data_IF_208802180578
#
_entry.id   IF_208802180578
#
_cell.length_a   1.000
_cell.length_b   1.000
_cell.length_c   1.000
_cell.angle_alpha   90.00
_cell.angle_beta   90.00
_cell.angle_gamma   90.00
#
_symmetry.space_group_name_H-M   'P 1'
#
loop_
_entity.id
_entity.type
_entity.pdbx_description
1 polymer ?
#
# COMPACT_ATOMS: atom_id res chain seq x y z
N UNK A 1 11.29 -2.78 2.17
CA UNK A 1 9.85 -2.95 1.07
C UNK A 1 9.04 -2.13 0.79
N UNK A 2 8.56 -1.70 -0.01
CA UNK A 2 7.24 -1.01 -0.31
C UNK A 2 5.68 -1.46 -0.62
N UNK A 3 4.90 -0.95 -0.05
CA UNK A 3 3.56 -1.69 -0.38
C UNK A 3 3.14 -1.84 -2.02
N UNK A 4 2.53 -2.29 -2.54
CA UNK A 4 2.17 -2.58 -3.41
C UNK A 4 1.08 -3.22 -3.99
N UNK A 5 0.67 -3.09 -5.27
CA UNK A 5 -0.77 -3.41 -5.20
C UNK A 5 -0.63 -5.11 -6.46
N UNK A 6 -1.38 -6.07 -6.26
CA UNK A 6 -1.44 -7.52 -7.12
C UNK A 6 -2.70 -7.03 -7.72
N UNK A 7 -2.69 -6.79 -9.00
CA UNK A 7 -4.12 -6.50 -9.69
C UNK A 7 -4.24 -8.37 -9.95
N UNK A 8 -5.51 -8.45 -10.03
CA UNK A 8 -6.51 -9.14 -10.58
C UNK A 8 -5.88 -10.21 -11.74
N UNK A 9 -5.44 -9.04 -12.98
CA UNK A 9 -5.03 -9.76 -13.88
C UNK A 9 -3.56 -11.18 -13.83
N UNK A 10 -3.20 -10.54 -12.60
CA UNK A 10 -2.01 -11.76 -12.09
C UNK A 10 -2.19 -12.85 -11.97
N UNK A 11 -3.38 -13.22 -11.53
CA UNK A 11 -4.10 -14.76 -11.26
C UNK A 11 -4.46 -15.36 -12.54
N UNK A 12 -5.22 -14.58 -13.58
CA UNK A 12 -5.23 -15.51 -14.81
C UNK A 12 -4.48 -15.19 -15.82
N UNK A 13 -3.29 -14.60 -15.13
CA UNK A 13 -2.11 -14.99 -16.59
C UNK A 13 -1.53 -16.04 -17.04
N UNK A 14 -1.55 -16.71 -17.89
CA UNK A 14 -1.13 -17.78 -18.21
C UNK A 14 0.71 -18.04 -17.89
N UNK A 15 1.54 -16.90 -17.91
CA UNK A 15 3.12 -17.52 -17.65
C UNK A 15 3.05 -17.29 -16.19
N UNK A 16 2.12 -16.82 -15.02
CA UNK A 16 1.89 -16.92 -13.78
C UNK A 16 1.59 -18.05 -13.29
N UNK A 17 0.45 -18.71 -14.14
CA UNK A 17 -0.19 -19.87 -13.76
C UNK A 17 0.05 -21.07 -14.14
N UNK A 18 1.10 -21.01 -15.14
CA UNK A 18 2.36 -22.21 -15.39
C UNK A 18 3.47 -22.28 -14.53
N UNK A 19 3.69 -21.14 -13.50
CA UNK A 19 4.80 -21.10 -12.28
C UNK A 19 4.19 -22.01 -11.31
N UNK A 20 5.08 -22.73 -10.50
CA UNK A 20 5.32 -23.45 -9.26
C UNK A 20 4.54 -22.44 -8.22
N UNK A 21 3.61 -22.41 -6.79
CA UNK A 21 3.38 -21.89 -6.11
C UNK A 21 4.00 -21.15 -5.35
N UNK A 22 5.48 -21.93 -4.44
CA UNK A 22 6.22 -20.66 -4.30
C UNK A 22 7.06 -19.69 -5.40
N UNK A 23 6.76 -19.90 -6.35
CA UNK A 23 7.47 -19.27 -7.91
C UNK A 23 6.74 -18.14 -7.84
N UNK A 24 5.43 -18.11 -7.90
CA UNK A 24 4.35 -17.17 -7.49
C UNK A 24 4.35 -15.84 -6.35
N UNK A 25 4.49 -16.64 -5.20
CA UNK A 25 4.94 -15.97 -3.94
C UNK A 25 6.30 -14.92 -4.14
N UNK A 26 7.50 -15.89 -4.73
CA UNK A 26 8.79 -15.27 -5.01
C UNK A 26 8.76 -13.92 -5.78
N UNK A 27 7.68 -13.92 -6.61
CA UNK A 27 7.50 -12.87 -7.80
C UNK A 27 6.92 -11.75 -7.11
N UNK A 28 6.22 -11.99 -6.24
CA UNK A 28 4.59 -10.59 -5.59
C UNK A 28 5.89 -10.69 -4.58
N UNK A 29 6.26 -11.16 -4.11
CA UNK A 29 7.83 -10.69 -3.12
C UNK A 29 8.63 -9.62 -3.98
N UNK A 30 8.80 -10.36 -4.73
CA UNK A 30 10.30 -9.37 -5.50
C UNK A 30 9.45 -7.86 -6.05
N UNK A 31 8.15 -8.00 -6.14
CA UNK A 31 7.51 -6.37 -6.37
C UNK A 31 7.56 -5.88 -5.45
N UNK A 32 7.49 -5.77 -3.85
CA UNK A 32 7.55 -5.33 -3.32
C UNK A 32 8.64 -5.21 -2.39
N UNK A 33 9.84 -5.38 -2.78
CA UNK A 33 11.27 -5.46 -2.54
C UNK A 33 11.74 -4.55 -3.40
N UNK A 34 11.78 -4.65 -5.01
CA UNK A 34 12.66 -3.94 -5.75
C UNK A 34 11.53 -2.35 -5.73
N UNK A 35 12.92 -1.31 -5.65
CA UNK A 35 12.66 0.37 -6.05
C UNK A 35 11.07 0.72 -7.11
N UNK A 36 11.05 1.36 -7.21
CA UNK A 36 10.53 2.01 -8.03
C UNK A 36 10.49 2.24 -9.73
N UNK A 37 11.90 1.85 -9.55
CA UNK A 37 12.42 2.09 -11.27
C UNK A 37 12.25 0.21 -11.33
N UNK A 38 11.69 -0.75 -10.52
CA UNK A 38 11.71 -1.87 -10.93
C UNK A 38 12.52 -3.09 -10.98
N UNK A 39 13.97 -2.23 -10.35
CA UNK A 39 14.97 -2.65 -9.69
C UNK A 39 15.69 -3.34 -8.49
N UNK A 40 15.63 -4.48 -8.46
CA UNK A 40 16.44 -4.96 -6.60
C UNK A 40 17.74 -5.04 -6.98
N UNK A 41 18.63 -5.18 -5.33
CA UNK A 41 19.95 -5.81 -5.51
C UNK A 41 19.70 -6.91 -5.42
N UNK A 42 20.04 -8.10 -6.10
CA UNK A 42 20.33 -9.26 -6.40
C UNK A 42 20.85 -10.38 -5.86
N UNK A 43 21.32 -9.63 -4.49
CA UNK A 43 21.88 -11.12 -3.20
C UNK A 43 21.11 -11.53 -3.06
N UNK A 44 20.64 -13.16 -3.01
CA UNK A 44 19.86 -13.70 -2.96
C UNK A 44 19.71 -13.94 -1.14
N UNK A 45 20.73 -13.28 -0.31
CA UNK A 45 20.27 -13.51 0.62
C UNK A 45 19.60 -12.85 1.62
N UNK A 46 19.74 -11.14 0.72
CA UNK A 46 18.97 -9.51 0.63
C UNK A 46 17.45 -10.28 0.87
N UNK A 47 17.33 -10.93 -0.43
CA UNK A 47 15.62 -11.00 -0.98
C UNK A 47 15.25 -12.63 0.28
N UNK A 48 16.04 -13.10 0.74
CA UNK A 48 15.39 -14.27 1.73
C UNK A 48 15.38 -13.23 3.00
N UNK A 49 16.04 -12.34 3.35
CA UNK A 49 16.19 -11.65 4.68
C UNK A 49 14.83 -10.78 4.61
N UNK A 50 14.46 -10.25 3.43
CA UNK A 50 13.14 -9.23 3.27
C UNK A 50 11.86 -10.32 3.12
N UNK A 51 11.77 -10.85 2.16
CA UNK A 51 10.87 -12.44 1.91
C UNK A 51 10.36 -13.20 3.00
N UNK A 52 11.53 -14.08 3.39
CA UNK A 52 11.49 -15.34 4.44
C UNK A 52 12.44 -14.75 5.54
N UNK A 53 12.43 -14.24 5.97
CA UNK A 53 13.28 -14.03 7.53
C UNK A 53 13.01 -14.44 8.46
N UNK A 54 12.22 -15.71 8.22
CA UNK A 54 12.41 -17.05 9.41
C UNK A 54 12.87 -18.09 8.96
N UNK A 55 12.48 -18.57 7.43
CA UNK A 55 12.29 -19.42 7.13
C UNK A 55 14.14 -20.39 7.16
N UNK A 56 14.80 -21.72 7.24
CA UNK A 56 15.73 -22.39 7.44
C UNK A 56 16.31 -21.91 6.13
N UNK A 57 18.03 -21.50 6.41
CA UNK A 57 18.73 -20.79 5.44
C UNK A 57 19.00 -21.71 4.21
N UNK A 58 19.54 -23.04 4.52
CA UNK A 58 20.06 -23.80 3.56
C UNK A 58 18.79 -24.05 2.03
N UNK A 59 17.82 -24.71 3.04
CA UNK A 59 16.23 -24.54 2.13
C UNK A 59 15.79 -23.62 1.14
N UNK A 60 15.76 -22.52 1.95
CA UNK A 60 15.40 -21.32 1.16
C UNK A 60 16.51 -20.47 0.36
N UNK A 61 17.19 -20.74 0.54
CA UNK A 61 18.09 -20.20 -0.32
C UNK A 61 17.81 -21.11 -1.81
N UNK A 62 18.29 -22.09 -1.45
CA UNK A 62 18.23 -23.08 -2.90
C UNK A 62 16.67 -22.98 -3.39
N UNK A 63 15.86 -22.45 -2.48
CA UNK A 63 14.37 -22.20 -3.47
C UNK A 63 14.37 -21.11 -4.00
N UNK A 64 14.98 -19.65 -3.65
CA UNK A 64 14.87 -18.62 -3.82
C UNK A 64 16.04 -18.49 -5.10
N UNK A 65 16.88 -19.01 -5.35
CA UNK A 65 17.90 -19.82 -6.76
C UNK A 65 17.43 -20.34 -7.64
N UNK A 66 16.78 -21.66 -7.56
CA UNK A 66 15.79 -22.04 -8.45
C UNK A 66 14.94 -20.95 -8.80
N UNK A 67 13.98 -20.61 -8.12
CA UNK A 67 12.89 -19.43 -8.63
C UNK A 67 13.07 -18.52 -9.21
N UNK A 68 14.38 -17.77 -8.94
CA UNK A 68 14.96 -16.29 -9.68
C UNK A 68 15.32 -17.21 -10.88
N UNK A 69 16.12 -18.25 -11.21
CA UNK A 69 16.18 -18.78 -12.22
C UNK A 69 14.86 -19.12 -13.29
N UNK A 70 14.07 -19.61 -12.78
CA UNK A 70 12.96 -20.10 -13.46
C UNK A 70 12.27 -18.86 -13.95
N UNK A 71 12.28 -17.83 -13.33
CA UNK A 71 11.29 -16.63 -13.26
C UNK A 71 12.48 -15.71 -14.16
N UNK A 72 13.89 -15.88 -14.62
CA UNK A 72 14.72 -15.59 -15.63
C UNK A 72 14.37 -16.17 -16.91
N UNK A 73 14.42 -17.34 -17.22
CA UNK A 73 14.18 -18.16 -18.50
C UNK A 73 12.69 -17.80 -19.10
N UNK A 74 12.10 -17.73 -18.22
CA UNK A 74 10.75 -16.98 -18.74
C UNK A 74 10.73 -15.71 -18.58
N UNK A 75 11.52 -14.90 -18.93
CA UNK A 75 11.75 -13.54 -19.06
C UNK A 75 10.58 -12.16 -17.98
N UNK A 76 10.65 -13.53 -16.93
CA UNK A 76 9.74 -12.62 -15.78
C UNK A 76 10.27 -11.34 -15.24
N UNK A 77 11.74 -11.74 -14.91
CA UNK A 77 13.15 -11.10 -14.10
C UNK A 77 14.13 -11.28 -15.24
N UNK A 78 14.76 -9.73 -15.23
CA UNK A 78 16.50 -9.70 -15.72
C UNK A 78 17.61 -10.03 -14.54
N UNK A 79 18.00 -11.18 -14.61
CA UNK A 79 19.27 -11.00 -13.98
C UNK A 79 20.46 -10.79 -14.65
N UNK A 80 21.56 -9.94 -13.55
CA UNK A 80 22.54 -9.07 -14.28
C UNK A 80 23.28 -8.26 -13.24
N UNK A 81 24.70 -7.97 -13.60
CA UNK A 81 25.51 -7.31 -12.45
C UNK A 81 25.84 -5.76 -13.26
N UNK A 82 26.09 -5.05 -12.17
CA UNK A 82 27.15 -4.05 -12.60
C UNK A 82 27.98 -3.77 -11.74
N UNK A 83 28.99 -3.46 -12.03
CA UNK A 83 31.05 -3.29 -11.27
C UNK A 83 30.83 -4.44 -10.00
N UNK A 84 30.22 -5.58 -10.43
CA UNK A 84 30.28 -6.85 -10.04
C UNK A 84 29.52 -7.27 -8.43
N UNK A 85 28.27 -5.98 -8.88
CA UNK A 85 27.18 -6.39 -8.02
C UNK A 85 26.10 -7.03 -8.60
N UNK A 86 25.71 -7.62 -8.13
CA UNK A 86 23.97 -8.48 -8.83
C UNK A 86 23.22 -7.84 -8.64
N UNK A 87 21.92 -7.48 -9.64
CA UNK A 87 21.14 -6.93 -9.60
C UNK A 87 19.76 -7.81 -9.95
N UNK A 88 18.70 -7.83 -9.71
CA UNK A 88 17.26 -8.15 -10.45
C UNK A 88 16.33 -6.94 -10.72
N UNK A 89 15.97 -6.95 -12.43
CA UNK A 89 14.81 -6.18 -12.71
C UNK A 89 13.51 -6.95 -13.05
N UNK A 90 12.06 -6.24 -12.95
CA UNK A 90 11.07 -6.73 -13.05
C UNK A 90 10.93 -6.63 -14.63
N UNK A 91 10.85 -7.26 -15.27
CA UNK A 91 11.13 -7.07 -17.16
C UNK A 91 9.06 -6.34 -17.68
N UNK A 92 8.59 -6.82 -17.01
CA UNK A 92 6.80 -6.12 -17.31
C UNK A 92 6.28 -4.94 -16.36
N UNK A 93 7.76 -4.43 -15.26
CA UNK A 93 7.24 -3.63 -14.15
C UNK A 93 6.22 -2.42 -14.69
N UNK A 94 5.86 -1.81 -15.44
CA UNK A 94 5.27 -0.60 -15.78
C UNK A 94 4.20 -1.31 -16.23
N UNK A 95 4.07 -2.70 -16.68
CA UNK A 95 2.56 -2.97 -16.63
C UNK A 95 2.14 -3.61 -15.27
N UNK A 96 2.94 -4.15 -13.87
CA UNK A 96 2.34 -4.57 -13.28
C UNK A 96 1.80 -3.10 -12.15
N UNK A 97 3.38 -2.53 -12.17
CA UNK A 97 2.76 -1.10 -11.12
C UNK A 97 2.85 0.15 -12.09
N UNK A 98 1.84 0.75 -11.32
CA UNK A 98 1.48 1.98 -11.69
C UNK A 98 1.62 3.42 -10.79
N UNK A 99 3.57 3.71 -10.94
CA UNK A 99 4.00 4.54 -9.87
C UNK A 99 3.02 6.25 -9.32
N UNK A 100 2.67 6.31 -8.48
CA UNK A 100 2.45 7.88 -8.74
C UNK A 100 3.29 8.27 -7.93
N UNK A 101 4.23 9.51 -8.35
CA UNK A 101 5.04 10.26 -7.97
C UNK A 101 6.41 9.56 -7.30
N UNK A 102 7.13 8.76 -8.60
CA UNK A 102 8.34 7.82 -8.17
C UNK A 102 9.55 9.14 -7.20
N UNK A 103 10.24 7.66 -7.05
CA UNK A 103 10.98 8.39 -6.23
C UNK A 103 12.70 8.40 -7.03
N UNK A 104 13.22 8.88 -6.95
CA UNK A 104 14.63 9.51 -7.45
C UNK A 104 15.48 7.60 -7.45
N UNK A 105 15.58 7.00 -8.99
CA UNK A 105 15.77 5.82 -8.64
C UNK A 105 17.46 5.25 -8.51
N UNK A 106 17.36 4.02 -7.15
CA UNK A 106 18.63 3.96 -6.16
C UNK A 106 19.95 3.16 -6.90
N UNK A 107 18.88 2.22 -7.97
CA UNK A 107 20.15 0.81 -8.81
C UNK A 107 19.82 1.03 -9.81
N UNK A 108 20.73 0.80 -11.33
CA UNK A 108 21.23 0.71 -12.29
C UNK A 108 19.79 -0.24 -12.98
N UNK A 109 19.36 0.23 -13.88
CA UNK A 109 18.95 -0.64 -14.75
C UNK A 109 19.47 -1.23 -15.95
N UNK A 110 19.04 -2.52 -16.72
CA UNK A 110 19.55 -3.49 -17.42
C UNK A 110 20.16 -2.71 -18.88
N UNK A 111 19.35 -2.26 -19.21
CA UNK A 111 19.59 -0.69 -20.01
C UNK A 111 21.17 -0.16 -19.83
N UNK A 112 21.99 0.13 -18.78
CA UNK A 112 23.40 0.47 -18.44
C UNK A 112 24.54 -0.09 -18.84
N UNK A 113 25.48 1.10 -19.70
CA UNK A 113 26.28 0.43 -20.76
C UNK A 113 27.47 -0.37 -19.73
N UNK A 114 27.54 -0.67 -18.46
CA UNK A 114 27.94 -1.49 -17.74
C UNK A 114 27.44 -2.77 -17.22
N UNK A 115 25.73 -2.97 -17.34
CA UNK A 115 25.59 -3.94 -17.27
C UNK A 115 25.53 -5.48 -17.56
N UNK A 116 26.13 -6.13 -17.35
CA UNK A 116 26.82 -7.62 -17.70
C UNK A 116 25.83 -8.68 -17.44
N UNK A 117 24.63 -9.28 -18.15
CA UNK A 117 23.91 -10.21 -17.92
C UNK A 117 24.20 -11.66 -17.84
N UNK A 118 23.41 -12.40 -16.77
CA UNK A 118 23.82 -13.38 -15.84
C UNK A 118 23.48 -14.52 -16.94
N UNK A 119 24.36 -15.16 -17.63
CA UNK A 119 23.90 -15.92 -18.64
C UNK A 119 25.03 -17.37 -17.57
N UNK A 120 25.95 -16.74 -16.96
CA UNK A 120 26.94 -17.86 -16.66
C UNK A 120 27.60 -17.65 -14.76
N UNK A 121 26.81 -18.42 -13.59
CA UNK A 121 27.06 -18.55 -12.73
C UNK A 121 27.15 -19.89 -11.77
N UNK A 122 27.82 -20.45 -12.14
CA UNK A 122 27.91 -21.89 -11.59
C UNK A 122 29.18 -21.88 -10.47
N UNK A 123 28.85 -21.52 -9.26
CA UNK A 123 29.33 -22.31 -8.12
C UNK A 123 28.81 -21.82 -6.57
N UNK A 124 28.56 -22.88 -5.96
CA UNK A 124 28.39 -22.80 -4.75
C UNK A 124 29.61 -22.48 -3.82
N UNK A 125 29.35 -20.98 -3.95
CA UNK A 125 30.68 -20.09 -2.80
C UNK A 125 29.91 -19.91 -1.76
N UNK A 126 30.10 -20.75 -0.68
CA UNK A 126 30.14 -19.80 0.90
C UNK A 126 31.67 -19.26 0.60
N UNK A 127 31.27 -18.31 2.14
CA UNK A 127 31.73 -17.07 2.09
C UNK A 127 31.53 -15.60 1.38
N UNK A 128 30.29 -15.36 1.78
CA UNK A 128 29.66 -14.55 1.82
C UNK A 128 30.25 -13.14 3.36
N UNK A 129 31.77 -12.54 3.37
CA UNK A 129 31.86 -11.84 4.35
C UNK A 129 30.93 -11.16 4.67
N UNK A 130 30.32 -10.98 6.07
CA UNK A 130 29.81 -9.69 6.49
C UNK A 130 30.19 -8.12 6.35
N UNK A 131 30.62 -7.51 5.06
CA UNK A 131 30.66 -6.12 5.19
C UNK A 131 29.69 -5.37 5.89
N UNK A 132 30.42 -4.75 7.02
CA UNK A 132 30.22 -3.87 7.80
C UNK A 132 29.90 -2.15 7.55
N UNK A 133 28.75 -1.64 7.30
CA UNK A 133 28.51 -0.38 6.98
C UNK A 133 27.19 -0.61 5.33
N UNK A 134 26.42 0.78 5.57
CA UNK A 134 26.07 1.87 6.43
C UNK A 134 24.89 1.90 7.48
N UNK A 135 25.05 2.13 8.61
CA UNK A 135 23.47 2.49 9.50
C UNK A 135 23.06 3.49 9.57
N UNK A 136 22.93 4.53 8.58
CA UNK A 136 22.79 5.88 8.13
C UNK A 136 21.00 5.80 8.96
N UNK A 137 21.17 6.57 9.65
CA UNK A 137 20.19 7.24 10.42
C UNK A 137 18.34 6.53 10.80
N UNK A 138 18.63 6.02 11.84
CA UNK A 138 17.45 5.77 12.45
C UNK A 138 17.00 7.04 13.04
N UNK A 139 16.59 8.16 12.84
CA UNK A 139 15.97 9.48 13.08
C UNK A 139 14.63 9.40 14.00
N UNK A 140 14.18 9.69 15.10
CA UNK A 140 12.84 9.03 15.27
C UNK A 140 11.92 10.37 14.99
N UNK A 141 11.25 10.59 14.23
CA UNK A 141 10.38 11.79 13.52
C UNK A 141 8.87 11.44 13.58
N UNK A 142 8.11 12.28 13.99
CA UNK A 142 6.42 12.14 14.62
C UNK A 142 5.59 12.23 13.00
N UNK A 143 4.98 11.29 13.00
CA UNK A 143 4.07 11.20 11.64
C UNK A 143 3.66 12.50 11.49
N UNK A 144 3.99 12.52 9.88
CA UNK A 144 3.17 13.92 9.35
C UNK A 144 1.91 13.48 9.33
N UNK A 145 0.69 14.57 9.29
CA UNK A 145 -0.71 14.26 9.20
C UNK A 145 -0.85 13.94 7.46
N UNK A 146 -2.11 13.38 7.51
CA UNK A 146 -2.47 12.77 5.77
C UNK A 146 -2.33 13.78 5.25
N UNK A 147 -2.46 14.13 4.10
CA UNK A 147 -2.88 14.79 2.70
C UNK A 147 -3.74 14.06 1.83
N UNK A 148 -4.46 14.52 1.40
CA UNK A 148 -5.71 14.21 -0.06
C UNK A 148 -4.80 14.37 -1.51
N UNK A 149 -4.41 13.43 -2.24
CA UNK A 149 -4.06 13.29 -3.51
C UNK A 149 -4.58 13.93 -4.92
N UNK A 150 -3.71 15.19 -5.32
CA UNK A 150 -3.84 14.70 -6.86
C UNK A 150 -5.24 14.04 -7.86
N UNK A 151 -5.84 15.03 -8.30
CA UNK A 151 -6.62 14.73 -9.62
C UNK A 151 -5.81 14.66 -11.52
N UNK A 152 -5.75 13.83 -11.70
CA UNK A 152 -5.21 13.59 -13.61
C UNK A 152 -6.49 13.26 -14.76
N UNK A 153 -6.52 13.95 -15.48
CA UNK A 153 -7.56 14.12 -16.68
C UNK A 153 -6.97 12.95 -17.42
N UNK A 154 -7.90 12.54 -18.06
CA UNK A 154 -7.88 11.73 -19.44
C UNK A 154 -9.26 11.32 -19.81
N UNK A 155 -9.34 11.59 -20.82
CA UNK A 155 -10.87 11.52 -21.87
C UNK A 155 -11.06 10.63 -23.26
N UNK A 156 -11.42 9.31 -23.16
CA UNK A 156 -12.37 9.22 -24.86
C UNK A 156 -13.21 8.78 -25.10
N UNK A 157 -14.19 9.25 -25.16
CA UNK A 157 -15.36 8.69 -26.33
C UNK A 157 -16.00 7.29 -26.34
N UNK A 158 -16.83 6.93 -26.38
CA UNK A 158 -18.16 7.09 -26.92
C UNK A 158 -19.53 6.07 -26.77
N UNK A 159 -20.52 6.44 -26.71
CA UNK A 159 -21.92 7.19 -27.04
C UNK A 159 -23.78 7.12 -26.54
N UNK A 160 -23.81 8.25 -27.40
CA UNK A 160 -24.92 8.31 -27.04
C UNK A 160 -26.73 7.57 -26.14
N UNK A 161 -27.81 8.82 -26.45
CA UNK A 161 -27.61 10.21 -26.36
C UNK A 161 -29.29 10.11 -25.41
N UNK A 162 -29.49 11.29 -24.91
CA UNK A 162 -30.61 11.83 -24.47
C UNK A 162 -30.24 13.21 -23.48
N UNK A 163 -31.70 14.66 -23.98
CA UNK A 163 -31.74 15.43 -23.38
C UNK A 163 -30.53 16.66 -22.71
N UNK A 164 -30.50 17.47 -23.54
CA UNK A 164 -30.42 18.83 -23.23
C UNK A 164 -30.10 19.80 -21.88
N UNK A 165 -28.73 20.00 -21.65
CA UNK A 165 -28.91 21.02 -20.67
C UNK A 165 -27.86 22.28 -20.93
N UNK A 166 -27.55 23.54 -20.38
CA UNK A 166 -26.89 24.72 -21.18
C UNK A 166 -25.88 24.10 -20.77
N UNK A 167 -25.02 24.73 -21.63
CA UNK A 167 -23.12 24.81 -21.36
C UNK A 167 -23.26 25.79 -20.35
N UNK A 168 -22.54 25.54 -19.51
CA UNK A 168 -21.32 26.44 -18.39
C UNK A 168 -20.54 26.70 -18.84
N UNK A 169 -19.36 28.25 -18.93
CA UNK A 169 -18.15 28.57 -19.31
C UNK A 169 -17.23 27.59 -18.12
N UNK A 170 -15.87 27.81 -18.75
CA UNK A 170 -14.75 26.83 -18.25
C UNK A 170 -14.97 27.65 -16.58
N UNK A 171 -14.73 26.71 -15.89
CA UNK A 171 -14.67 27.24 -14.07
C UNK A 171 -12.90 27.47 -14.54
N UNK A 172 -12.68 28.28 -14.17
CA UNK A 172 -11.09 28.80 -14.03
C UNK A 172 -10.71 28.36 -12.71
N UNK A 173 -10.26 27.58 -12.18
CA UNK A 173 -10.05 27.51 -10.56
C UNK A 173 -9.18 28.65 -9.90
N UNK A 174 -10.27 28.89 -8.96
CA UNK A 174 -9.82 30.01 -7.92
C UNK A 174 -9.03 29.54 -6.79
N UNK A 175 -8.04 30.34 -5.94
CA UNK A 175 -7.86 30.04 -4.73
C UNK A 175 -8.61 30.19 -3.81
N UNK A 176 -8.44 29.26 -2.56
CA UNK A 176 -9.50 29.51 -1.09
C UNK A 176 -9.11 30.80 -0.69
N UNK A 177 -10.85 31.51 -0.76
CA UNK A 177 -11.14 33.02 0.01
C UNK A 177 -10.17 32.54 1.29
N UNK A 178 -9.53 33.82 2.01
CA UNK A 178 -8.92 33.77 2.95
C UNK A 178 -9.97 33.66 4.51
N UNK A 179 -11.17 34.16 3.76
CA UNK A 179 -12.99 33.91 4.61
C UNK A 179 -13.42 32.58 4.18
N UNK A 180 -13.02 31.92 3.16
CA UNK A 180 -14.16 30.95 3.37
C UNK A 180 -14.55 30.01 4.20
N UNK A 181 -15.90 30.19 4.63
CA UNK A 181 -16.43 29.39 5.02
C UNK A 181 -17.45 28.21 4.21
N UNK A 182 -17.96 27.23 4.66
CA UNK A 182 -18.49 26.14 4.06
C UNK A 182 -20.52 27.00 3.62
N UNK A 183 -20.49 26.56 3.16
CA UNK A 183 -22.56 27.02 2.75
C UNK A 183 -22.90 26.38 4.05
N UNK A 184 -24.18 26.67 4.73
CA UNK A 184 -24.79 25.84 5.76
C UNK A 184 -25.60 24.54 5.18
N UNK A 185 -25.98 24.69 4.13
CA UNK A 185 -25.92 22.87 3.27
C UNK A 185 -25.18 21.96 3.39
N UNK A 186 -23.55 22.80 3.21
CA UNK A 186 -22.22 21.76 3.36
C UNK A 186 -22.38 21.40 5.08
N UNK A 187 -22.49 22.24 5.87
CA UNK A 187 -22.37 21.99 7.42
C UNK A 187 -23.30 20.71 7.27
N UNK A 188 -24.49 20.77 7.33
CA UNK A 188 -25.68 20.03 7.25
C UNK A 188 -25.29 18.58 6.81
N UNK A 189 -24.89 18.32 5.44
CA UNK A 189 -24.03 17.28 4.97
C UNK A 189 -23.13 16.92 5.30
N UNK A 190 -21.90 17.80 6.07
CA UNK A 190 -21.41 17.04 6.73
C UNK A 190 -21.61 16.47 8.22
N UNK A 191 -22.58 16.99 8.53
CA UNK A 191 -22.85 16.51 9.97
C UNK A 191 -23.50 15.31 9.79
N UNK A 192 -24.56 15.05 8.69
CA UNK A 192 -25.32 13.78 7.97
C UNK A 192 -24.43 12.71 7.48
N UNK A 193 -23.37 13.35 6.84
CA UNK A 193 -22.48 12.18 5.96
C UNK A 193 -21.15 11.88 6.81
N UNK A 194 -20.95 12.55 7.23
CA UNK A 194 -19.34 12.77 8.36
C UNK A 194 -19.28 13.11 9.49
N UNK A 195 -20.04 12.50 10.44
CA UNK A 195 -20.25 12.74 12.01
C UNK A 195 -19.39 12.68 12.87
N UNK A 196 -18.45 11.73 12.42
CA UNK A 196 -16.80 11.79 13.13
C UNK A 196 -16.35 12.89 13.13
N UNK A 197 -16.27 13.54 12.22
CA UNK A 197 -15.36 14.81 11.91
C UNK A 197 -15.53 16.36 12.58
N UNK A 198 -14.60 16.79 13.67
CA UNK A 198 -15.11 17.45 14.46
C UNK A 198 -14.47 18.53 13.48
N UNK A 199 -15.37 19.83 14.23
CA UNK A 199 -15.49 21.21 13.51
C UNK A 199 -14.03 22.02 13.03
N UNK A 200 -12.88 21.26 14.44
CA UNK A 200 -11.77 22.02 14.26
C UNK A 200 -10.74 21.46 12.12
N UNK A 201 -11.76 20.22 11.87
CA UNK A 201 -10.84 19.65 10.66
C UNK A 201 -10.88 21.08 9.82
N UNK A 202 -12.06 21.70 9.62
CA UNK A 202 -12.28 23.21 9.22
C UNK A 202 -10.69 24.11 8.71
N UNK A 203 -10.52 24.24 10.11
CA UNK A 203 -9.21 25.10 10.22
C UNK A 203 -7.91 24.32 9.70
N UNK A 204 -7.61 23.01 9.76
CA UNK A 204 -6.68 22.30 8.89
C UNK A 204 -6.69 22.36 7.73
N UNK A 205 -7.95 22.49 7.16
CA UNK A 205 -8.43 22.72 5.76
C UNK A 205 -7.80 23.72 5.32
N UNK A 206 -8.90 24.72 5.84
CA UNK A 206 -7.89 26.20 5.71
C UNK A 206 -6.37 26.72 5.28
N UNK A 207 -5.68 26.34 6.46
CA UNK A 207 -4.27 26.05 6.47
C UNK A 207 -3.64 25.45 4.90
N UNK A 208 -4.05 24.48 5.03
CA UNK A 208 -3.60 23.52 3.97
C UNK A 208 -3.91 24.09 2.89
N UNK A 209 -5.17 24.27 2.36
CA UNK A 209 -5.31 25.20 0.89
C UNK A 209 -5.01 26.70 0.93
N UNK A 210 -4.30 27.15 1.95
CA UNK A 210 -3.97 29.04 1.87
C UNK A 210 -2.54 28.57 1.54
N UNK A 211 -1.80 27.29 2.13
CA UNK A 211 -0.11 27.24 2.36
C UNK A 211 0.50 26.28 0.86
N UNK A 212 -0.78 25.92 0.35
CA UNK A 212 -0.67 25.26 -0.81
C UNK A 212 -0.25 26.57 -2.08
N UNK A 213 1.11 26.42 -2.51
CA UNK A 213 1.78 27.48 -3.81
C UNK A 213 1.11 26.84 -4.90
N UNK A 214 1.46 27.51 -6.12
CA UNK A 214 1.46 26.87 -7.53
C UNK A 214 -0.25 26.63 -8.03
N UNK A 215 -0.33 25.63 -8.92
CA UNK A 215 -1.19 25.19 -9.64
C UNK A 215 -2.04 24.54 -8.95
N UNK A 216 -1.68 23.60 -8.21
CA UNK A 216 -2.18 22.90 -7.23
C UNK A 216 -3.48 23.29 -6.27
N UNK A 217 -3.23 24.21 -5.33
CA UNK A 217 -3.87 25.09 -4.49
C UNK A 217 -5.16 26.22 -5.36
N UNK A 218 -5.28 25.90 -6.53
CA UNK A 218 -5.85 26.30 -7.82
C UNK A 218 -7.28 25.43 -7.51
N UNK A 219 -8.64 25.75 -7.43
CA UNK A 219 -10.06 24.16 -7.64
C UNK A 219 -11.07 25.02 -7.84
N UNK A 220 -11.92 24.25 -8.80
CA UNK A 220 -13.36 25.05 -9.67
C UNK A 220 -14.38 24.59 -8.46
N UNK A 221 -13.96 23.71 -7.41
CA UNK A 221 -15.36 23.81 -6.53
C UNK A 221 -14.91 23.30 -5.15
N UNK A 222 -14.83 23.97 -4.50
CA UNK A 222 -14.04 24.35 -2.90
C UNK A 222 -15.12 23.00 -2.45
N UNK A 223 -16.42 23.01 -2.35
CA UNK A 223 -17.48 22.44 -1.22
C UNK A 223 -17.17 20.57 -1.89
N UNK A 224 -17.35 20.92 -3.25
CA UNK A 224 -16.37 19.26 -3.80
C UNK A 224 -15.17 18.38 -3.08
N UNK A 225 -14.38 19.95 -2.81
CA UNK A 225 -12.90 19.55 -2.29
C UNK A 225 -13.01 19.57 -0.65
N UNK A 226 -14.05 20.08 -0.01
CA UNK A 226 -14.44 19.76 1.44
C UNK A 226 -15.18 18.34 1.42
N UNK A 227 -16.10 18.10 0.80
CA UNK A 227 -16.72 16.63 1.08
C UNK A 227 -15.78 15.44 0.74
N UNK A 228 -14.97 15.44 -0.23
CA UNK A 228 -13.67 14.63 0.05
C UNK A 228 -12.41 14.57 1.18
N UNK A 229 -12.22 15.58 1.54
CA UNK A 229 -11.68 15.55 2.98
C UNK A 229 -12.76 15.21 3.62
N UNK A 230 -13.34 15.50 3.88
CA UNK A 230 -14.89 14.99 5.58
C UNK A 230 -14.62 13.45 5.39
N UNK A 231 -14.56 13.00 4.16
CA UNK A 231 -15.05 11.71 3.75
C UNK A 231 -13.87 10.91 4.36
N UNK A 232 -12.47 11.02 3.49
CA UNK A 232 -11.49 10.57 4.21
C UNK A 232 -10.80 11.19 5.82
N UNK A 233 -11.48 12.08 6.29
CA UNK A 233 -10.82 12.17 7.63
C UNK A 233 -11.93 11.03 8.40
N UNK A 234 -13.11 10.92 8.17
CA UNK A 234 -14.04 9.74 8.77
C UNK A 234 -13.46 8.81 8.83
N UNK A 235 -13.09 8.09 7.31
CA UNK A 235 -12.68 7.15 7.50
C UNK A 235 -11.14 6.71 8.34
N UNK A 236 -10.23 7.84 8.42
CA UNK A 236 -9.64 7.53 9.46
C UNK A 236 -9.34 7.83 10.25
N UNK A 237 -10.44 8.57 10.85
CA UNK A 237 -10.94 8.33 12.79
C UNK A 237 -12.00 6.90 12.78
N UNK A 238 -13.03 6.34 11.56
CA UNK A 238 -12.83 5.03 12.19
C UNK A 238 -12.11 3.91 11.98
N UNK A 239 -10.86 3.83 11.42
CA UNK A 239 -9.54 3.51 10.99
C UNK A 239 -8.85 3.63 12.51
N UNK A 240 -9.04 4.95 13.13
CA UNK A 240 -8.55 4.59 14.42
C UNK A 240 -9.58 4.41 15.72
N UNK A 241 -10.53 4.55 15.91
CA UNK A 241 -11.57 4.06 16.72
C UNK A 241 -11.72 2.40 16.70
N UNK A 242 -11.78 1.79 15.68
CA UNK A 242 -12.00 0.51 15.28
C UNK A 242 -10.57 -0.18 16.48
N UNK A 243 -11.45 -0.99 16.66
CA UNK A 243 -10.51 -1.99 18.22
C UNK A 243 -9.30 -2.77 17.64
N UNK A 244 -8.58 -2.96 17.65
CA UNK A 244 -7.50 -3.63 17.30
C UNK A 244 -7.57 -5.21 17.95
N UNK A 245 -6.71 -6.46 16.84
CA UNK A 245 -7.40 -7.35 17.08
C UNK A 245 -7.07 -8.30 18.59
N UNK A 246 -5.90 -7.12 19.51
CA UNK A 246 -5.48 -7.64 20.88
C UNK A 246 -7.06 -7.28 21.71
N UNK A 247 -7.29 -6.19 21.56
CA UNK A 247 -8.86 -5.55 22.19
C UNK A 247 -10.02 -6.22 22.00
N UNK A 248 -10.19 -6.93 20.70
CA UNK A 248 -11.44 -7.64 20.13
C UNK A 248 -11.24 -9.03 21.13
N UNK A 249 -9.89 -9.66 20.60
CA UNK A 249 -9.59 -10.88 21.33
C UNK A 249 -9.77 -10.95 23.24
N UNK A 250 -8.90 -10.15 23.96
CA UNK A 250 -9.17 -9.61 25.30
C UNK A 250 -11.31 -9.10 25.34
N UNK A 251 -11.74 -9.02 24.74
CA UNK A 251 -13.67 -8.80 24.38
C UNK A 251 -13.92 -9.98 24.99
N UNK A 252 -13.61 -10.74 23.42
CA UNK A 252 -14.20 -12.18 23.71
C UNK A 252 -13.66 -13.16 24.38
N UNK A 253 -12.53 -12.75 25.15
CA UNK A 253 -12.27 -13.76 26.25
C UNK A 253 -12.99 -13.46 27.28
N UNK A 254 -13.33 -12.28 27.71
CA UNK A 254 -14.10 -11.52 28.74
C UNK A 254 -15.53 -12.06 28.53
N UNK A 255 -16.08 -11.99 27.25
CA UNK A 255 -17.23 -12.53 27.16
C UNK A 255 -17.65 -13.95 27.35
N UNK A 256 -16.61 -14.45 27.16
CA UNK A 256 -16.80 -16.33 27.21
C UNK A 256 -16.38 -16.88 28.33
N UNK A 257 -15.54 -15.47 29.48
CA UNK A 257 -15.79 -16.03 30.99
C UNK A 257 -16.85 -15.82 31.84
N UNK A 258 -17.36 -14.71 31.42
CA UNK A 258 -18.68 -14.38 31.79
C UNK A 258 -19.81 -14.81 31.78
N UNK A 259 -20.20 -15.55 30.35
CA UNK A 259 -21.05 -16.56 29.87
C UNK A 259 -20.74 -17.72 30.96
N UNK A 260 -19.40 -18.22 30.55
CA UNK A 260 -19.47 -19.68 31.58
C UNK A 260 -19.53 -19.49 33.21
N UNK A 261 -19.09 -18.51 33.71
CA UNK A 261 -19.50 -18.13 35.22
C UNK A 261 -21.49 -17.79 35.02
N UNK A 262 -21.77 -17.66 34.23
CA UNK A 262 -23.45 -17.84 33.92
C UNK A 262 -24.44 -19.02 34.04
N UNK A 263 -23.28 -19.49 32.95
CA UNK A 263 -24.04 -20.87 33.24
C UNK A 263 -23.36 -21.83 34.19
N UNK A 264 -22.37 -21.87 35.06
CA UNK A 264 -22.35 -22.07 36.26
C UNK A 264 -23.14 -21.75 37.14
N UNK A 265 -23.45 -20.48 37.49
CA UNK A 265 -24.22 -20.08 38.24
C UNK A 265 -25.85 -20.19 38.30
N UNK A 266 -26.17 -20.39 36.95
CA UNK A 266 -27.50 -21.44 36.92
C UNK A 266 -27.53 -22.72 36.68
N UNK A 267 -26.39 -23.24 36.41
CA UNK A 267 -26.54 -24.73 37.47
C UNK A 267 -26.62 -24.74 38.42
N UNK A 268 -26.04 -24.34 39.49
CA UNK A 268 -25.89 -24.23 40.75
C UNK A 268 -27.39 -23.88 41.21
N UNK A 269 -28.06 -23.14 40.77
CA UNK A 269 -29.62 -22.46 41.10
C UNK A 269 -30.70 -23.51 40.77
N UNK A 270 -30.57 -24.67 39.39
CA UNK A 270 -31.26 -25.96 39.40
C UNK A 270 -30.89 -26.23 40.24
N UNK A 271 -29.40 -26.71 41.01
CA UNK A 271 -29.69 -27.63 41.87
C UNK A 271 -30.32 -27.23 43.36
N UNK A 272 -30.42 -26.38 43.53
CA UNK A 272 -30.83 -25.72 45.07
C UNK A 272 -32.42 -25.58 44.84
N UNK A 273 -32.60 -25.15 43.53
CA UNK A 273 -34.14 -25.00 43.63
C UNK A 273 -34.98 -26.44 43.47
N UNK A 274 -34.35 -27.06 42.59
CA UNK A 274 -35.18 -28.20 42.28
C UNK A 274 -36.24 -28.82 41.32
N UNK A 275 -36.49 -27.70 40.60
CA UNK A 275 -37.31 -27.77 39.67
C UNK A 275 -36.44 -28.34 38.51
N UNK A 276 -36.87 -29.65 37.35
CA UNK A 276 -36.58 -29.84 36.24
C UNK A 276 -37.60 -29.46 35.74
N UNK A 277 -37.38 -29.30 34.25
CA UNK A 277 -38.23 -28.73 33.33
C UNK A 277 -39.51 -29.82 33.18
#
# INVERSE_FOLDING_TARGET
MRIRTIKPEFWTSPDISSLPIEDRLLFIGLWSYVDDNGVGRGEEQLIQASLFPLDEFTESFRRIHEGLMRLSERKLVTLYSVENRPYLFINAWEKHQKIGHPTKPRFPRPDNEKAVPHEDYMSPHENYTLGTGEQGNRGTELLPPVGPPTETDDEHTTNAPSASRKRSAKTTGTRLPENWTPSPDLEAWTANNCPLVPRAELDKFRDYWTSVAGARGRKADWDATWRNWARRTQEDLERKTAPNQTQVLTEMRNRAHAATIQQQGNALRLIETGETP
#
